data_IF_005790324756
#
_entry.id   IF_005790324756
#
_cell.length_a   1.000
_cell.length_b   1.000
_cell.length_c   1.000
_cell.angle_alpha   90.00
_cell.angle_beta   90.00
_cell.angle_gamma   90.00
#
_symmetry.space_group_name_H-M   'P 1'
#
loop_
_entity.id
_entity.type
_entity.pdbx_description
1 polymer ?
#
# COMPACT_ATOMS: atom_id res chain seq x y z
N UNK A 1 14.51 -22.37 6.11
CA UNK A 1 14.06 -21.25 4.82
C UNK A 1 12.97 -21.00 5.30
N UNK A 2 12.79 -19.71 5.70
CA UNK A 2 11.75 -18.80 6.04
C UNK A 2 12.17 -17.42 5.65
N UNK A 3 11.20 -17.44 4.49
CA UNK A 3 11.38 -15.74 4.13
C UNK A 3 10.23 -14.94 4.47
N UNK A 4 11.26 -14.36 5.67
CA UNK A 4 10.45 -13.51 6.70
C UNK A 4 10.18 -11.83 5.49
N UNK A 5 8.32 -12.21 5.12
CA UNK A 5 8.06 -11.56 4.69
C UNK A 5 7.61 -10.49 5.68
N UNK A 6 8.20 -9.31 5.67
CA UNK A 6 7.94 -7.92 6.39
C UNK A 6 6.51 -7.73 6.05
N UNK A 7 5.34 -8.06 7.05
CA UNK A 7 4.38 -7.43 6.69
C UNK A 7 4.76 -6.09 6.00
N UNK A 8 3.96 -5.01 4.83
CA UNK A 8 3.83 -4.18 4.76
C UNK A 8 2.60 -3.51 5.02
N UNK A 9 2.03 -2.10 5.75
CA UNK A 9 0.91 -1.66 5.48
C UNK A 9 0.52 -0.31 4.75
N UNK A 10 -0.15 -0.11 3.55
CA UNK A 10 -0.52 1.48 3.52
C UNK A 10 -1.61 1.61 3.87
N UNK A 11 -1.52 2.73 4.77
CA UNK A 11 -1.93 3.67 5.39
C UNK A 11 -2.68 4.92 4.22
N UNK A 12 -4.05 4.89 4.79
CA UNK A 12 -4.52 6.11 3.54
C UNK A 12 -4.20 7.36 4.53
N UNK A 13 -3.91 8.11 4.38
CA UNK A 13 -3.47 9.78 4.43
C UNK A 13 -4.74 10.43 3.86
N UNK A 14 -5.36 10.83 3.08
CA UNK A 14 -6.25 11.25 2.64
C UNK A 14 -6.95 10.31 1.53
N UNK A 15 -7.81 11.33 0.85
CA UNK A 15 -9.29 10.57 0.17
C UNK A 15 -10.39 9.66 0.90
N UNK A 16 -11.00 8.96 0.22
CA UNK A 16 -11.94 7.83 0.76
C UNK A 16 -11.51 6.80 1.42
N UNK A 17 -10.06 6.78 1.88
CA UNK A 17 -9.37 5.48 2.35
C UNK A 17 -8.86 6.47 3.52
N UNK A 18 -8.82 7.55 4.11
CA UNK A 18 -8.43 8.60 5.04
C UNK A 18 -8.54 8.18 6.03
N UNK A 19 -7.38 7.46 7.10
CA UNK A 19 -7.41 6.20 7.83
C UNK A 19 -7.60 4.98 8.08
N UNK A 20 -7.99 4.39 7.20
CA UNK A 20 -7.83 3.15 6.48
C UNK A 20 -6.42 2.78 6.25
N UNK A 21 -6.10 1.49 6.85
CA UNK A 21 -4.62 0.55 6.67
C UNK A 21 -5.18 -0.85 5.93
N UNK A 22 -4.32 -0.99 4.79
CA UNK A 22 -4.24 -2.15 3.97
C UNK A 22 -3.28 -2.56 3.77
N UNK A 23 -3.25 -4.09 4.38
CA UNK A 23 -2.17 -5.26 3.93
C UNK A 23 -1.43 -5.41 2.99
N UNK A 24 0.15 -5.10 2.53
CA UNK A 24 0.36 -5.36 1.22
C UNK A 24 1.02 -6.59 1.30
N UNK A 25 0.51 -7.18 0.67
CA UNK A 25 0.99 -9.31 0.26
C UNK A 25 1.92 -9.06 -0.92
N UNK A 26 2.17 -10.34 -1.70
CA UNK A 26 2.55 -10.76 -2.76
C UNK A 26 2.50 -9.76 -3.86
N UNK A 27 1.13 -9.42 -3.97
CA UNK A 27 0.80 -8.88 -5.44
C UNK A 27 -0.84 -8.12 -4.57
N UNK A 28 -0.66 -7.12 -5.07
CA UNK A 28 -2.08 -6.42 -4.09
C UNK A 28 -2.77 -5.10 -5.43
N UNK A 29 -3.64 -5.55 -6.22
CA UNK A 29 -4.41 -4.47 -7.18
C UNK A 29 -5.02 -2.92 -6.27
N UNK A 30 -5.17 -2.06 -6.54
CA UNK A 30 -5.48 -0.92 -6.33
C UNK A 30 -6.24 -0.08 -7.30
N UNK A 31 -7.38 0.08 -6.86
CA UNK A 31 -8.38 0.51 -8.16
C UNK A 31 -9.67 0.55 -7.35
N UNK A 32 -10.82 1.23 -8.08
CA UNK A 32 -12.03 1.35 -8.22
C UNK A 32 -12.80 0.65 -8.47
N UNK A 33 -12.59 -0.45 -9.60
CA UNK A 33 -13.39 -1.51 -9.59
C UNK A 33 -13.28 -2.48 -8.69
N UNK A 34 -14.39 -3.64 -8.83
CA UNK A 34 -14.47 -4.79 -8.17
C UNK A 34 -13.31 -6.17 -8.16
N UNK A 35 -12.46 -5.50 -9.39
CA UNK A 35 -11.14 -6.33 -9.52
C UNK A 35 -10.04 -6.08 -8.32
N UNK A 36 -10.44 -4.57 -8.05
CA UNK A 36 -9.06 -4.30 -7.36
C UNK A 36 -9.19 -5.10 -5.56
N UNK A 37 -7.98 -5.35 -5.18
CA UNK A 37 -7.67 -5.75 -4.21
C UNK A 37 -8.16 -4.68 -2.76
N UNK A 38 -7.64 -3.73 -3.59
CA UNK A 38 -7.72 -2.54 -2.35
C UNK A 38 -8.34 -1.66 -3.28
N UNK A 39 -10.18 -1.58 -2.73
CA UNK A 39 -11.45 -0.46 -3.60
C UNK A 39 -11.16 0.63 -3.15
N UNK A 40 -10.88 1.51 -3.84
CA UNK A 40 -10.77 2.80 -3.46
C UNK A 40 -12.06 3.39 -4.53
N UNK A 41 -12.75 4.04 -3.77
CA UNK A 41 -14.15 4.65 -4.23
C UNK A 41 -14.15 5.66 -4.70
N UNK A 42 -13.21 6.34 -5.39
CA UNK A 42 -13.13 7.63 -5.74
C UNK A 42 -12.70 7.52 -7.14
N UNK A 43 -13.48 9.05 -8.05
CA UNK A 43 -14.08 8.83 -8.88
C UNK A 43 -13.27 8.99 -9.50
N UNK A 44 -11.64 9.85 -9.36
CA UNK A 44 -9.99 10.12 -9.70
C UNK A 44 -9.81 8.94 -9.92
N UNK A 45 -9.64 7.43 -9.15
CA UNK A 45 -9.25 6.41 -9.71
C UNK A 45 -9.88 5.88 -10.92
N UNK A 46 -9.05 5.49 -11.29
CA UNK A 46 -9.43 4.19 -12.94
C UNK A 46 -9.86 2.72 -12.17
N UNK A 47 -10.57 1.93 -12.33
CA UNK A 47 -10.73 0.57 -12.18
C UNK A 47 -9.77 -0.19 -11.98
N UNK A 48 -8.55 -0.25 -12.68
CA UNK A 48 -7.37 -0.91 -12.17
C UNK A 48 -6.63 -0.08 -12.61
N UNK A 49 -5.84 0.72 -11.47
CA UNK A 49 -5.35 2.32 -11.62
C UNK A 49 -3.54 1.53 -11.58
N UNK A 50 -3.29 1.21 -10.34
CA UNK A 50 -1.79 0.80 -9.61
C UNK A 50 -1.85 -0.91 -9.05
N UNK A 51 -0.82 -1.80 -9.74
CA UNK A 51 -0.77 -2.88 -9.06
C UNK A 51 1.14 -2.96 -8.25
N UNK A 52 0.96 -3.23 -6.79
CA UNK A 52 1.88 -3.58 -5.84
C UNK A 52 2.34 -4.40 -6.07
N UNK A 53 3.54 -4.91 -6.81
CA UNK A 53 3.89 -6.46 -6.51
C UNK A 53 5.29 -6.70 -5.66
N UNK A 54 5.42 -7.72 -4.64
CA UNK A 54 6.80 -8.04 -4.15
C UNK A 54 7.63 -8.53 -5.51
N UNK A 55 8.83 -8.03 -5.65
CA UNK A 55 9.56 -8.46 -6.77
C UNK A 55 10.74 -8.72 -5.67
N UNK A 56 11.32 -10.33 -5.88
CA UNK A 56 12.24 -10.85 -5.05
C UNK A 56 13.76 -10.69 -5.34
N UNK A 57 14.65 -10.05 -3.88
CA UNK A 57 15.66 -9.27 -4.27
C UNK A 57 15.10 -7.68 -4.70
N UNK A 58 14.26 -7.28 -4.88
CA UNK A 58 13.61 -5.81 -5.37
C UNK A 58 13.14 -4.78 -4.37
N UNK A 59 12.65 -5.83 -3.62
CA UNK A 59 11.56 -5.31 -2.89
C UNK A 59 9.64 -5.27 -3.33
N UNK A 60 9.62 -4.50 -2.56
CA UNK A 60 7.81 -3.64 -2.87
C UNK A 60 8.01 -3.05 -4.29
N UNK A 61 7.25 -3.34 -5.18
CA UNK A 61 7.15 -2.84 -6.83
C UNK A 61 5.93 -1.72 -6.55
N UNK A 62 5.77 -0.71 -7.10
CA UNK A 62 4.26 -0.02 -7.66
C UNK A 62 4.60 0.20 -9.09
N UNK A 63 3.54 -0.33 -10.09
CA UNK A 63 3.65 -0.67 -11.16
C UNK A 63 2.04 0.44 -11.73
N UNK A 64 1.58 1.60 -12.26
CA UNK A 64 0.78 2.29 -13.16
C UNK A 64 0.32 0.96 -14.11
N UNK A 65 -1.23 0.84 -13.97
CA UNK A 65 -1.99 -0.22 -14.76
C UNK A 65 -2.05 0.91 -15.81
N UNK A 66 -2.28 2.05 -16.37
CA UNK A 66 -2.75 2.76 -17.27
C UNK A 66 -3.82 3.52 -16.58
N UNK A 67 -3.14 4.44 -15.23
CA UNK A 67 -4.46 4.80 -14.91
C UNK A 67 -4.67 6.75 -15.27
N UNK A 68 -5.77 6.77 -15.48
CA UNK A 68 -6.42 8.19 -15.92
C UNK A 68 -5.60 9.40 -15.64
N UNK A 69 -5.15 9.39 -14.19
CA UNK A 69 -4.42 10.54 -13.34
C UNK A 69 -2.93 10.07 -13.46
N UNK A 70 -2.41 8.90 -13.36
CA UNK A 70 -1.31 8.44 -13.41
C UNK A 70 -1.08 8.29 -11.37
N UNK A 71 -0.11 7.59 -11.55
CA UNK A 71 0.90 7.10 -10.17
C UNK A 71 1.85 7.83 -9.87
N UNK A 72 1.87 8.63 -8.22
CA UNK A 72 2.68 9.68 -8.01
C UNK A 72 3.08 9.31 -6.99
N UNK A 73 4.78 9.06 -6.34
CA UNK A 73 5.45 8.35 -5.51
C UNK A 73 6.05 9.52 -5.22
N UNK A 74 5.96 10.42 -4.03
CA UNK A 74 6.53 10.66 -3.40
C UNK A 74 6.63 12.84 -4.10
N UNK A 75 5.38 12.74 -5.15
CA UNK A 75 5.11 13.94 -5.25
C UNK A 75 5.62 13.81 -7.14
N UNK A 76 6.52 12.80 -6.97
CA UNK A 76 6.83 12.08 -8.14
C UNK A 76 5.65 10.99 -9.35
N UNK A 77 5.51 11.79 -10.80
CA UNK A 77 5.07 10.80 -11.58
C UNK A 77 5.33 9.67 -12.24
N UNK A 78 5.14 8.58 -11.56
CA UNK A 78 5.97 7.53 -12.04
C UNK A 78 5.36 6.11 -12.71
N UNK A 79 5.82 5.36 -13.51
CA UNK A 79 4.77 4.57 -14.71
C UNK A 79 5.59 2.88 -13.66
N UNK A 80 6.65 3.07 -12.88
CA UNK A 80 7.05 1.99 -12.31
C UNK A 80 8.03 2.58 -11.37
N UNK A 81 8.18 2.39 -9.86
CA UNK A 81 8.95 2.57 -9.03
C UNK A 81 8.61 1.44 -7.79
N UNK A 82 9.84 1.48 -7.11
CA UNK A 82 10.61 0.64 -5.65
C UNK A 82 9.75 1.61 -4.69
N UNK A 83 9.03 0.58 -3.87
CA UNK A 83 8.37 1.54 -2.57
C UNK A 83 9.09 1.23 -1.51
N UNK A 84 10.06 2.33 -0.54
CA UNK A 84 10.34 2.01 0.32
C UNK A 84 9.47 2.42 1.67
N UNK A 85 9.89 2.03 3.01
CA UNK A 85 9.57 2.27 4.36
C UNK A 85 9.48 3.83 4.26
N UNK A 86 8.18 4.23 4.57
CA UNK A 86 7.89 6.00 4.51
C UNK A 86 7.38 6.34 3.44
N UNK A 87 7.36 5.74 2.08
CA UNK A 87 6.84 6.23 1.04
C UNK A 87 5.52 7.13 0.77
N UNK A 88 5.08 8.19 0.01
CA UNK A 88 3.63 8.18 -0.22
C UNK A 88 3.74 8.07 -1.42
N UNK A 89 2.43 7.74 -1.31
CA UNK A 89 1.81 7.05 -2.81
C UNK A 89 0.14 7.31 -2.96
N UNK A 90 0.34 8.49 -4.17
CA UNK A 90 -0.74 9.58 -4.45
C UNK A 90 -1.30 8.72 -5.75
N UNK A 91 -2.33 8.35 -5.94
CA UNK A 91 -3.40 8.00 -6.74
C UNK A 91 -4.60 8.94 -6.73
N UNK A 92 -4.58 10.11 -8.12
CA UNK A 92 -5.67 10.90 -7.92
C UNK A 92 -5.65 11.79 -6.42
N UNK A 93 -6.77 11.41 -6.40
CA UNK A 93 -7.12 12.62 -5.00
C UNK A 93 -6.80 11.44 -3.97
N UNK A 94 -6.76 10.32 -3.95
CA UNK A 94 -6.17 9.52 -2.46
C UNK A 94 -4.94 9.45 -2.60
N UNK A 95 -4.33 9.80 -1.42
CA UNK A 95 -2.97 9.28 -0.42
C UNK A 95 -2.81 8.49 0.27
N UNK A 96 -1.78 7.89 0.58
CA UNK A 96 -1.39 6.70 1.15
C UNK A 96 -0.06 6.67 1.87
N UNK A 97 0.76 6.07 2.61
CA UNK A 97 1.47 6.14 3.22
C UNK A 97 2.27 4.82 3.55
N UNK A 98 2.94 4.18 2.98
CA UNK A 98 4.08 2.79 2.38
C UNK A 98 4.43 2.79 3.93
N UNK A 99 3.96 1.73 4.80
CA UNK A 99 4.77 1.71 6.50
C UNK A 99 5.19 -0.11 6.18
N UNK A 100 6.37 -0.21 6.59
CA UNK A 100 6.56 -1.66 7.29
C UNK A 100 5.98 -1.64 8.57
N UNK A 101 5.26 -3.19 8.24
CA UNK A 101 4.66 -3.94 9.93
C UNK A 101 5.86 -3.65 10.72
N UNK A 102 5.33 -2.95 12.16
CA UNK A 102 6.51 -2.88 12.99
C UNK A 102 7.00 -4.55 13.19
N UNK A 103 8.46 -4.72 13.09
CA UNK A 103 8.92 -5.82 13.32
C UNK A 103 8.44 -6.16 14.96
N UNK A 104 7.41 -5.92 15.73
CA UNK A 104 7.41 -6.05 17.09
C UNK A 104 5.58 -6.81 17.39
N UNK A 105 5.79 -7.86 16.85
CA UNK A 105 4.86 -8.75 17.22
C UNK A 105 5.27 -9.55 17.63
N UNK A 106 6.31 -9.18 18.79
CA UNK A 106 6.60 -9.79 20.57
C UNK A 106 6.07 -9.48 21.47
N UNK A 107 5.04 -8.51 21.62
CA UNK A 107 4.29 -8.33 22.59
C UNK A 107 2.91 -8.03 22.38
N UNK A 108 1.52 -9.04 22.33
CA UNK A 108 0.70 -8.88 22.84
C UNK A 108 0.45 -8.20 23.94
N UNK A 109 -0.77 -6.97 23.19
CA UNK A 109 -1.18 -6.29 24.46
C UNK A 109 -2.30 -7.08 25.52
N UNK A 110 -1.40 -7.82 26.38
CA UNK A 110 -2.10 -8.73 27.40
C UNK A 110 -1.26 -9.07 28.27
N UNK A 111 -0.21 -8.40 28.92
CA UNK A 111 0.17 -8.65 30.29
C UNK A 111 -0.20 -7.33 31.61
N UNK A 112 -1.40 -7.47 31.63
CA UNK A 112 -2.48 -7.33 32.72
C UNK A 112 -1.86 -8.33 34.08
N UNK A 113 -0.75 -8.23 34.51
CA UNK A 113 -0.59 -8.81 35.44
C UNK A 113 -1.28 -7.92 36.78
N UNK A 114 -2.32 -8.52 37.06
CA UNK A 114 -3.22 -8.05 38.22
C UNK A 114 -2.55 -8.80 39.24
N UNK A 115 -1.68 -7.98 40.45
CA UNK A 115 -1.76 -8.63 41.27
C UNK A 115 -2.65 -8.72 42.43
#
# INVERSE_FOLDING_TARGET
MGASYRAHFLRGLRGTVAGDTFVVGRWVLLGRGPEADIRLPDSTVSRVHAAIAWAEGSGFVLGDLGSATGVYVNGRRVEQARLEAGDRIRLGAVEFAFRPAPVSAGTLPGDRAVA
#
